data_IF_056899879973
#
_entry.id   IF_056899879973
#
_cell.length_a   1.000
_cell.length_b   1.000
_cell.length_c   1.000
_cell.angle_alpha   90.00
_cell.angle_beta   90.00
_cell.angle_gamma   90.00
#
_symmetry.space_group_name_H-M   'P 1'
#
loop_
_entity.id
_entity.type
_entity.pdbx_description
1 polymer ?
#
# COMPACT_ATOMS: atom_id res chain seq x y z
N UNK A 1 3.65 -7.78 14.87
CA UNK A 1 2.90 -6.53 14.30
C UNK A 1 3.31 -6.89 12.59
N UNK A 2 2.84 -6.97 11.61
CA UNK A 2 2.48 -7.52 10.33
C UNK A 2 2.47 -5.88 9.56
N UNK A 3 3.21 -6.30 8.50
CA UNK A 3 3.62 -5.06 7.63
C UNK A 3 3.62 -5.39 6.08
N UNK A 4 2.52 -4.15 5.67
CA UNK A 4 2.62 -4.36 4.05
C UNK A 4 3.38 -3.73 3.74
N UNK A 5 4.17 -4.36 2.47
CA UNK A 5 5.09 -3.65 1.62
C UNK A 5 4.20 -3.42 0.02
N UNK A 6 4.21 -2.61 0.01
CA UNK A 6 3.81 -2.29 -1.65
C UNK A 6 4.79 -1.17 -2.45
N UNK A 7 4.24 -1.76 -3.47
CA UNK A 7 5.53 -1.67 -4.52
C UNK A 7 4.30 -0.59 -5.40
N UNK A 8 4.51 0.50 -6.55
CA UNK A 8 3.61 1.09 -7.04
C UNK A 8 3.90 1.81 -8.04
N UNK A 9 4.06 1.45 -9.47
CA UNK A 9 4.00 2.28 -10.30
C UNK A 9 2.94 2.94 -11.24
N UNK A 10 2.30 4.18 -11.05
CA UNK A 10 1.21 4.41 -11.61
C UNK A 10 1.13 4.21 -13.08
N UNK A 11 0.28 4.57 -14.52
CA UNK A 11 0.14 4.05 -15.66
C UNK A 11 -0.68 5.23 -15.89
N UNK A 12 -1.58 5.31 -15.13
CA UNK A 12 -2.53 6.85 -14.70
C UNK A 12 -2.68 7.56 -13.93
N UNK A 13 -2.22 8.79 -13.09
CA UNK A 13 -2.37 9.79 -12.27
C UNK A 13 -3.71 10.10 -12.26
N UNK A 14 -4.70 9.90 -12.78
CA UNK A 14 -6.24 10.73 -12.14
C UNK A 14 -6.95 9.93 -11.07
N UNK A 15 -6.48 9.11 -11.26
CA UNK A 15 -6.92 8.07 -9.55
C UNK A 15 -6.12 8.61 -8.61
N UNK A 16 -5.23 9.28 -8.44
CA UNK A 16 -3.96 9.29 -7.54
C UNK A 16 -5.19 9.90 -6.12
N UNK A 17 -5.29 11.16 -6.78
CA UNK A 17 -5.63 12.55 -5.44
C UNK A 17 -6.73 11.75 -4.35
N UNK A 18 -8.02 11.07 -5.05
CA UNK A 18 -8.98 10.59 -4.29
C UNK A 18 -8.65 9.16 -3.78
N UNK A 19 -7.53 8.26 -4.40
CA UNK A 19 -7.08 7.53 -3.34
C UNK A 19 -6.76 7.62 -2.40
N UNK A 20 -5.31 8.62 -2.78
CA UNK A 20 -4.72 8.96 -1.20
C UNK A 20 -5.67 9.36 -0.15
N UNK A 21 -6.72 10.13 -0.60
CA UNK A 21 -7.16 11.00 0.34
C UNK A 21 -8.73 10.26 1.46
N UNK A 22 -8.78 9.38 0.36
CA UNK A 22 -9.83 8.35 0.94
C UNK A 22 -8.80 7.32 1.84
N UNK A 23 -7.91 6.37 1.30
CA UNK A 23 -7.39 5.18 1.56
C UNK A 23 -6.78 5.46 3.08
N UNK A 24 -6.17 6.51 3.22
CA UNK A 24 -5.51 6.98 4.43
C UNK A 24 -6.75 6.63 5.64
N UNK A 25 -7.64 7.34 5.34
CA UNK A 25 -8.97 6.65 6.86
C UNK A 25 -8.98 5.85 6.91
N UNK A 26 -9.29 4.85 5.95
CA UNK A 26 -9.62 3.59 5.77
C UNK A 26 -8.34 2.71 6.22
N UNK A 27 -7.46 2.80 6.40
CA UNK A 27 -6.21 2.10 6.69
C UNK A 27 -6.24 2.70 8.42
N UNK A 28 -6.28 3.79 8.62
CA UNK A 28 -6.34 4.05 10.42
C UNK A 28 -7.52 3.68 10.79
N UNK A 29 -8.41 3.48 9.95
CA UNK A 29 -9.95 2.29 10.45
C UNK A 29 -9.43 1.07 10.97
N UNK A 30 -8.54 0.51 10.16
CA UNK A 30 -8.04 -0.87 10.59
C UNK A 30 -6.56 -1.10 11.22
N UNK A 31 -6.71 0.27 12.31
CA UNK A 31 -5.43 0.44 13.13
C UNK A 31 -3.69 0.10 12.16
N UNK A 32 -3.93 0.52 10.97
CA UNK A 32 -2.80 0.65 10.06
C UNK A 32 -2.14 1.72 10.65
N UNK A 33 -0.92 2.27 10.39
CA UNK A 33 0.04 3.00 10.57
C UNK A 33 0.69 3.35 9.33
N UNK A 34 0.97 4.35 8.50
CA UNK A 34 2.23 4.65 7.55
C UNK A 34 3.73 4.91 7.88
N UNK A 35 4.02 3.65 7.56
CA UNK A 35 5.90 4.20 7.92
C UNK A 35 6.62 4.85 7.24
N UNK A 36 6.31 4.37 5.70
CA UNK A 36 6.94 4.98 4.89
C UNK A 36 5.80 5.23 3.42
N UNK A 37 6.09 5.77 2.70
CA UNK A 37 5.05 6.26 1.71
C UNK A 37 6.23 7.51 0.59
N UNK A 38 6.65 6.97 -0.13
CA UNK A 38 7.87 7.89 -0.72
C UNK A 38 8.16 7.29 -1.97
N UNK A 39 8.81 8.56 -2.96
CA UNK A 39 9.76 8.00 -4.07
C UNK A 39 10.91 8.72 -3.87
N UNK A 40 11.24 9.01 -2.57
CA UNK A 40 12.70 8.91 -2.36
C UNK A 40 13.05 7.41 -1.88
N UNK A 41 13.86 6.46 -2.88
CA UNK A 41 13.91 5.36 -2.32
C UNK A 41 14.71 4.87 -3.70
N UNK A 42 16.10 3.57 -2.99
CA UNK A 42 16.71 2.93 -3.89
C UNK A 42 16.85 1.98 -3.94
N UNK A 43 16.81 1.58 -4.85
CA UNK A 43 17.21 -0.66 -4.44
C UNK A 43 18.95 -0.18 -4.84
N UNK A 44 19.14 -1.03 -3.53
CA UNK A 44 20.68 -1.82 -3.24
C UNK A 44 21.05 -2.86 -4.05
N UNK A 45 20.34 -3.62 -4.36
CA UNK A 45 20.49 -4.81 -5.04
C UNK A 45 19.44 -5.72 -5.70
N UNK A 46 19.67 -6.13 -7.06
CA UNK A 46 18.56 -6.57 -8.15
C UNK A 46 18.72 -5.76 -9.74
N UNK A 47 18.06 -6.39 -10.35
CA UNK A 47 18.07 -5.67 -11.58
C UNK A 47 16.77 -5.41 -11.86
N UNK A 48 15.44 -5.73 -11.26
CA UNK A 48 14.02 -5.77 -11.77
C UNK A 48 14.23 -3.88 -11.88
N UNK A 49 13.25 -3.58 -12.43
CA UNK A 49 13.09 -1.87 -12.37
C UNK A 49 12.67 -1.25 -11.48
N UNK A 50 12.98 -0.26 -10.87
CA UNK A 50 12.36 0.32 -9.59
C UNK A 50 11.09 0.95 -9.76
N UNK A 51 9.79 0.69 -8.50
CA UNK A 51 8.85 1.46 -8.78
C UNK A 51 9.00 2.47 -8.36
N UNK A 52 7.99 3.95 -8.82
CA UNK A 52 7.91 4.62 -8.71
C UNK A 52 8.07 5.16 -6.94
N UNK A 53 6.49 4.66 -6.27
CA UNK A 53 7.10 4.59 -5.07
C UNK A 53 6.65 3.48 -4.04
N UNK A 54 7.58 3.00 -2.92
CA UNK A 54 7.22 2.48 -1.77
C UNK A 54 6.52 3.00 -0.74
N UNK A 55 5.70 2.27 -0.22
CA UNK A 55 4.89 2.16 1.24
C UNK A 55 4.77 1.17 2.15
N UNK A 56 5.00 1.84 3.17
CA UNK A 56 5.18 0.48 4.20
C UNK A 56 3.88 0.96 5.18
N UNK A 57 3.30 -0.01 5.39
CA UNK A 57 2.13 0.16 6.43
C UNK A 57 1.88 -0.84 7.89
N UNK A 58 2.41 -0.63 8.77
CA UNK A 58 2.41 -1.26 10.20
C UNK A 58 1.10 -1.23 10.33
N UNK A 59 0.66 -2.94 10.76
CA UNK A 59 -0.62 -3.21 11.40
C UNK A 59 -0.75 -4.21 12.69
N UNK A 60 -2.07 -4.01 13.64
CA UNK A 60 -1.50 -4.47 14.89
C UNK A 60 -1.75 -6.15 14.70
N UNK A 61 -2.21 -6.60 13.38
CA UNK A 61 -2.24 -7.91 13.40
C UNK A 61 -2.91 -8.00 12.29
N UNK A 62 -2.11 -9.71 11.52
CA UNK A 62 -2.38 -9.98 10.13
C UNK A 62 -4.36 -9.71 9.70
N UNK A 63 -4.61 -9.78 10.76
CA UNK A 63 -6.11 -9.84 10.16
C UNK A 63 -6.74 -8.51 10.10
N UNK A 64 -6.27 -7.33 10.57
CA UNK A 64 -6.19 -6.33 10.44
C UNK A 64 -6.14 -5.73 9.22
N UNK A 65 -4.73 -6.16 8.43
CA UNK A 65 -4.36 -6.06 7.65
C UNK A 65 -5.53 -6.63 6.16
N UNK A 66 -5.79 -7.84 6.31
CA UNK A 66 -6.71 -8.99 6.21
C UNK A 66 -7.82 -7.75 5.80
N UNK A 67 -8.85 -7.11 6.55
CA UNK A 67 -9.60 -6.77 7.35
C UNK A 67 -9.74 -5.83 5.90
N UNK A 68 -8.82 -4.88 6.05
CA UNK A 68 -9.02 -3.40 5.19
C UNK A 68 -8.99 -4.01 4.11
N UNK A 69 -8.02 -5.01 3.26
CA UNK A 69 -7.88 -5.35 1.93
C UNK A 69 -9.79 -5.61 1.31
N UNK A 70 -10.72 -6.15 2.56
CA UNK A 70 -11.89 -6.93 2.15
C UNK A 70 -12.56 -5.46 2.53
N UNK A 71 -12.36 -4.39 3.01
CA UNK A 71 -13.21 -3.48 3.46
C UNK A 71 -13.97 -3.31 2.27
N UNK A 72 -15.61 -3.47 2.74
CA UNK A 72 -16.72 -2.75 1.01
C UNK A 72 -16.20 -1.21 0.98
N UNK A 73 -15.55 -0.40 1.86
CA UNK A 73 -14.99 1.49 1.45
C UNK A 73 -13.93 0.97 1.02
N UNK A 74 -13.03 0.36 0.80
CA UNK A 74 -11.64 0.00 0.12
C UNK A 74 -12.28 -0.30 -1.55
N UNK A 75 -12.98 -1.62 -1.43
CA UNK A 75 -12.71 -1.96 -2.76
C UNK A 75 -12.67 -1.45 -3.97
N UNK A 76 -13.55 -0.42 -3.96
CA UNK A 76 -13.65 0.35 -5.02
C UNK A 76 -12.30 1.31 -5.40
N UNK A 77 -11.44 1.55 -4.53
CA UNK A 77 -10.24 2.13 -4.32
C UNK A 77 -9.10 1.36 -4.23
N UNK A 78 -9.28 -0.04 -4.02
CA UNK A 78 -8.28 -0.93 -4.70
C UNK A 78 -8.35 -1.10 -6.06
N UNK A 79 -9.86 -1.31 -6.78
CA UNK A 79 -9.49 -1.46 -7.84
C UNK A 79 -9.13 0.19 -9.04
N UNK A 80 -9.42 1.06 -8.80
CA UNK A 80 -8.71 1.90 -8.89
C UNK A 80 -7.08 2.07 -8.97
N UNK A 81 -6.51 1.68 -7.82
CA UNK A 81 -5.57 1.76 -7.86
C UNK A 81 -4.86 0.79 -9.01
N UNK A 82 -5.25 -1.01 -9.00
CA UNK A 82 -4.88 -1.93 -9.50
C UNK A 82 -4.98 -1.65 -11.03
N UNK A 83 -5.98 -1.00 -11.66
CA UNK A 83 -6.32 -0.59 -12.90
C UNK A 83 -5.37 0.67 -13.23
N UNK A 84 -4.83 1.04 -12.50
CA UNK A 84 -4.70 3.01 -12.98
C UNK A 84 -2.98 2.27 -12.40
N UNK A 85 -2.57 0.96 -12.10
CA UNK A 85 -0.74 1.26 -11.83
C UNK A 85 -0.51 -0.34 -12.04
N UNK A 86 1.14 -0.45 -12.25
CA UNK A 86 1.83 -1.43 -11.85
C UNK A 86 2.11 -1.69 -10.27
N UNK A 87 1.30 -2.47 -9.65
CA UNK A 87 1.60 -2.49 -8.63
C UNK A 87 1.61 -4.26 -7.33
N UNK A 88 2.63 -3.87 -6.56
CA UNK A 88 2.65 -5.30 -5.76
C UNK A 88 2.42 -4.74 -4.39
N UNK A 89 2.02 -5.98 -3.50
CA UNK A 89 1.52 -5.63 -2.26
C UNK A 89 1.76 -7.01 -1.55
N UNK A 90 2.65 -7.37 -0.64
CA UNK A 90 2.66 -8.07 0.32
C UNK A 90 2.40 -7.74 2.07
N UNK A 91 2.19 -8.82 2.46
CA UNK A 91 2.11 -8.95 3.77
C UNK A 91 3.45 -9.61 4.58
N UNK A 92 4.43 -8.99 5.74
CA UNK A 92 5.45 -9.84 6.11
C UNK A 92 4.92 -9.48 7.30
N UNK A 93 5.51 -10.73 7.99
CA UNK A 93 5.63 -10.76 9.90
C UNK A 93 6.39 -9.94 10.27
N UNK A 94 6.35 -9.34 11.63
CA UNK A 94 7.69 -8.52 12.16
C UNK A 94 8.70 -9.52 13.04
N UNK A 95 9.76 -8.96 12.60
CA UNK A 95 10.49 -9.87 13.38
C UNK A 95 10.55 -8.84 15.24
N UNK A 96 9.91 -9.72 16.22
CA UNK A 96 9.73 -9.45 17.40
C UNK A 96 10.25 -10.11 18.38
#
# INVERSE_FOLDING_TARGET
MYYSVLEVTPTDEAWIPHYVKLAADIVSKHGGKYLANSANHQTLEGEREEPAIRVIIQWPSKQSALDFMSDPEYLPLLKLRIDGSVSHHVLVEGKE
#
